data_IF_838958151748
#
_entry.id   IF_838958151748
#
_cell.length_a   1.000
_cell.length_b   1.000
_cell.length_c   1.000
_cell.angle_alpha   90.00
_cell.angle_beta   90.00
_cell.angle_gamma   90.00
#
_symmetry.space_group_name_H-M   'P 1'
#
loop_
_entity.id
_entity.type
_entity.pdbx_description
1 polymer ?
#
# COMPACT_ATOMS: atom_id res chain seq x y z
N UNK A 1 34.65 -4.59 -11.26
CA UNK A 1 34.31 -5.85 -10.48
C UNK A 1 35.59 -6.50 -10.65
N UNK A 2 35.93 -7.18 -9.56
CA UNK A 2 36.82 -8.73 -9.73
C UNK A 2 36.37 -9.37 -11.03
N UNK A 3 35.58 -9.59 -11.81
CA UNK A 3 35.56 -10.28 -12.55
C UNK A 3 35.68 -9.72 -13.94
N UNK A 4 36.29 -8.42 -14.13
CA UNK A 4 36.52 -7.55 -15.33
C UNK A 4 37.97 -7.79 -16.01
N UNK A 5 37.53 -8.49 -16.92
CA UNK A 5 38.64 -8.69 -17.51
C UNK A 5 39.79 -7.25 -18.18
N UNK A 6 39.36 -6.12 -18.16
CA UNK A 6 39.69 -5.42 -18.92
C UNK A 6 40.82 -4.23 -17.15
N UNK A 7 40.24 -4.97 -16.04
CA UNK A 7 41.50 -4.54 -14.77
C UNK A 7 42.40 -5.33 -14.79
N UNK A 8 42.47 -6.19 -15.18
CA UNK A 8 43.92 -7.00 -15.38
C UNK A 8 45.09 -6.79 -16.33
N UNK A 9 44.15 -6.04 -18.00
CA UNK A 9 44.67 -6.15 -19.03
C UNK A 9 45.67 -5.42 -19.73
N UNK A 10 46.07 -4.33 -18.39
CA UNK A 10 47.07 -2.91 -18.37
C UNK A 10 48.63 -3.74 -18.24
N UNK A 11 48.82 -4.59 -17.46
CA UNK A 11 50.08 -5.63 -16.71
C UNK A 11 49.90 -7.02 -16.95
N UNK A 12 49.26 -7.92 -17.80
CA UNK A 12 48.96 -9.08 -17.98
C UNK A 12 49.85 -9.94 -18.34
N UNK A 13 50.88 -10.11 -17.38
CA UNK A 13 52.17 -11.06 -17.91
C UNK A 13 51.81 -12.66 -17.46
N UNK A 14 52.57 -13.51 -18.90
CA UNK A 14 52.22 -14.77 -18.87
C UNK A 14 52.68 -15.66 -17.82
N UNK A 15 51.38 -16.63 -17.43
CA UNK A 15 51.86 -17.11 -16.37
C UNK A 15 51.90 -16.35 -14.85
N UNK A 16 51.11 -15.08 -14.80
CA UNK A 16 50.96 -14.73 -13.74
C UNK A 16 49.77 -14.85 -12.96
N UNK A 17 49.40 -14.81 -11.98
CA UNK A 17 48.19 -14.99 -11.00
C UNK A 17 46.96 -14.56 -11.67
N UNK A 18 47.35 -13.32 -11.94
CA UNK A 18 46.24 -12.62 -12.89
C UNK A 18 45.76 -13.07 -14.21
N UNK A 19 46.67 -13.85 -15.03
CA UNK A 19 47.01 -14.70 -16.11
C UNK A 19 45.95 -16.06 -15.69
N UNK A 20 46.47 -16.28 -14.37
CA UNK A 20 46.01 -17.64 -14.40
C UNK A 20 44.58 -17.35 -14.03
N UNK A 21 44.28 -16.83 -13.21
CA UNK A 21 42.49 -16.41 -13.23
C UNK A 21 41.81 -15.71 -14.15
N UNK A 22 42.56 -15.22 -15.31
CA UNK A 22 41.54 -15.09 -16.56
C UNK A 22 41.95 -15.86 -17.21
N UNK A 23 42.60 -16.91 -17.18
CA UNK A 23 42.20 -18.09 -18.32
C UNK A 23 41.40 -19.81 -17.60
N UNK A 24 41.50 -19.70 -16.12
CA UNK A 24 40.34 -20.45 -15.68
C UNK A 24 38.97 -20.02 -15.91
N UNK A 25 38.32 -18.53 -15.54
CA UNK A 25 37.63 -18.47 -15.61
C UNK A 25 36.86 -18.18 -17.31
N UNK A 26 38.19 -17.75 -18.43
CA UNK A 26 37.50 -18.13 -19.80
C UNK A 26 37.33 -19.78 -20.19
N UNK A 27 38.11 -20.56 -19.63
CA UNK A 27 38.11 -21.95 -19.64
C UNK A 27 36.77 -22.12 -19.18
N UNK A 28 36.36 -21.66 -17.96
CA UNK A 28 35.36 -21.79 -17.54
C UNK A 28 33.84 -21.71 -18.11
N UNK A 29 34.00 -20.08 -18.38
CA UNK A 29 32.99 -19.74 -19.84
C UNK A 29 32.66 -20.59 -20.96
N UNK A 30 33.86 -20.79 -21.78
CA UNK A 30 33.89 -21.76 -22.04
C UNK A 30 32.97 -23.06 -22.57
N UNK A 31 33.18 -23.71 -21.04
CA UNK A 31 32.79 -25.01 -20.51
C UNK A 31 30.82 -24.73 -20.57
N UNK A 32 30.72 -23.55 -20.10
CA UNK A 32 29.34 -23.17 -19.64
C UNK A 32 28.72 -23.22 -21.48
N UNK A 33 29.33 -22.64 -22.32
CA UNK A 33 29.10 -21.29 -23.28
C UNK A 33 27.38 -22.52 -24.34
N UNK A 34 27.65 -23.37 -24.59
CA UNK A 34 26.55 -24.75 -24.58
C UNK A 34 25.62 -24.86 -23.77
N UNK A 35 25.92 -24.75 -22.64
CA UNK A 35 24.36 -25.20 -21.47
C UNK A 35 24.03 -23.73 -20.73
N UNK A 36 24.50 -23.05 -21.20
CA UNK A 36 23.71 -21.10 -21.12
C UNK A 36 22.56 -21.57 -21.75
N UNK A 37 21.55 -21.52 -20.91
CA UNK A 37 20.46 -20.94 -21.33
C UNK A 37 19.99 -19.46 -21.17
N UNK A 38 18.91 -18.58 -21.87
CA UNK A 38 19.15 -17.28 -22.07
C UNK A 38 17.94 -17.24 -20.81
N UNK A 39 18.15 -17.10 -19.68
CA UNK A 39 17.19 -16.96 -18.60
C UNK A 39 16.48 -15.57 -18.71
N UNK A 40 15.23 -15.50 -18.90
CA UNK A 40 14.28 -14.08 -18.66
C UNK A 40 13.99 -14.15 -17.29
N UNK A 41 14.95 -12.84 -16.76
CA UNK A 41 15.11 -12.37 -15.38
C UNK A 41 13.81 -11.90 -14.88
N UNK A 42 13.05 -10.81 -15.75
CA UNK A 42 11.91 -10.09 -15.82
C UNK A 42 11.06 -10.85 -16.01
N UNK A 43 10.24 -11.31 -15.00
CA UNK A 43 9.16 -12.02 -15.26
C UNK A 43 7.86 -12.21 -14.25
N UNK A 44 7.68 -10.39 -14.13
CA UNK A 44 6.74 -9.83 -13.68
C UNK A 44 5.45 -9.83 -14.62
N UNK A 45 3.92 -10.03 -13.89
CA UNK A 45 2.94 -9.48 -14.74
C UNK A 45 1.84 -9.40 -13.88
N UNK A 46 1.65 -8.15 -13.96
CA UNK A 46 0.78 -7.46 -12.71
C UNK A 46 -0.56 -7.52 -13.71
N UNK A 47 -1.09 -8.43 -14.75
CA UNK A 47 -1.88 -8.76 -15.50
C UNK A 47 -3.16 -9.95 -14.35
N UNK A 48 -1.76 -10.71 -13.55
CA UNK A 48 -2.10 -11.76 -12.96
C UNK A 48 -2.07 -11.63 -11.27
N UNK A 49 -3.13 -12.21 -10.50
CA UNK A 49 -3.35 -11.97 -9.22
C UNK A 49 -1.85 -12.04 -8.00
N UNK A 50 -1.62 -10.83 -7.11
CA UNK A 50 -0.55 -11.48 -6.38
C UNK A 50 -0.64 -12.57 -5.95
N UNK A 51 0.62 -13.14 -5.43
CA UNK A 51 1.06 -14.16 -4.57
C UNK A 51 1.27 -14.08 -3.17
N UNK A 52 0.05 -14.01 -2.72
CA UNK A 52 0.31 -13.94 -0.99
C UNK A 52 2.23 -14.22 -0.34
N UNK A 53 2.38 -13.40 0.63
CA UNK A 53 3.73 -14.18 1.25
C UNK A 53 3.52 -15.26 1.84
N UNK A 54 4.06 -15.95 2.02
CA UNK A 54 4.11 -17.56 2.62
C UNK A 54 4.53 -17.23 3.99
N UNK A 55 5.59 -16.70 4.16
CA UNK A 55 6.49 -16.68 5.65
C UNK A 55 6.49 -15.33 5.90
N UNK A 56 5.00 -14.72 6.79
CA UNK A 56 4.85 -13.90 7.06
C UNK A 56 5.79 -13.12 8.68
N UNK A 57 6.82 -13.94 8.50
CA UNK A 57 8.08 -13.70 9.89
C UNK A 57 9.09 -12.96 9.37
N UNK A 58 9.48 -12.64 7.99
CA UNK A 58 10.16 -12.12 7.24
C UNK A 58 9.43 -10.69 6.57
N UNK A 59 10.25 -9.76 6.76
CA UNK A 59 9.67 -8.98 5.67
C UNK A 59 10.62 -9.10 4.31
N UNK A 60 9.86 -8.60 3.47
CA UNK A 60 10.02 -8.48 1.84
C UNK A 60 9.39 -7.51 1.37
N UNK A 61 9.61 -6.16 0.89
CA UNK A 61 9.59 -5.83 -0.03
C UNK A 61 8.31 -5.94 -0.81
N UNK A 62 7.18 -5.21 -1.35
CA UNK A 62 6.42 -5.01 -3.03
C UNK A 62 7.27 -4.32 -3.70
N UNK A 63 7.30 -5.60 -4.67
CA UNK A 63 8.25 -4.97 -5.80
C UNK A 63 7.39 -3.66 -6.67
N UNK A 64 8.10 -2.86 -7.40
CA UNK A 64 7.38 -1.79 -8.03
C UNK A 64 7.34 -2.59 -9.23
N UNK A 65 5.79 -1.67 -10.03
CA UNK A 65 5.65 -2.14 -11.68
C UNK A 65 6.90 -1.97 -12.73
N UNK A 66 7.26 -3.18 -12.85
CA UNK A 66 8.37 -3.23 -13.55
C UNK A 66 7.54 -2.78 -15.32
N UNK A 67 7.66 -1.64 -15.30
CA UNK A 67 6.79 -1.12 -17.23
C UNK A 67 8.28 -0.87 -18.03
N UNK A 68 9.13 -2.00 -18.14
CA UNK A 68 9.65 -2.67 -19.23
C UNK A 68 9.15 -3.67 -19.85
N UNK A 69 8.21 -4.46 -19.00
CA UNK A 69 7.63 -5.50 -19.51
C UNK A 69 6.64 -5.25 -20.11
N UNK A 70 6.19 -5.52 -21.37
CA UNK A 70 4.77 -4.92 -22.33
C UNK A 70 3.55 -5.35 -21.26
N UNK A 71 3.44 -6.53 -20.83
CA UNK A 71 1.99 -6.81 -20.38
C UNK A 71 1.59 -5.67 -18.90
N UNK A 72 2.57 -5.27 -18.55
CA UNK A 72 2.53 -4.26 -17.22
C UNK A 72 2.23 -2.85 -17.55
N UNK A 73 2.87 -2.31 -19.19
CA UNK A 73 2.48 -1.23 -19.56
C UNK A 73 0.65 -1.11 -19.53
N UNK A 74 0.50 -2.36 -20.96
CA UNK A 74 -1.05 -2.75 -21.25
C UNK A 74 -1.99 -2.97 -19.82
N UNK A 75 -1.48 -3.34 -19.03
CA UNK A 75 -2.13 -3.44 -17.51
C UNK A 75 -2.45 -1.77 -16.89
N UNK A 76 -0.95 -1.34 -17.07
CA UNK A 76 -1.25 0.31 -16.10
C UNK A 76 -2.06 1.10 -17.38
N UNK A 77 -2.11 1.11 -18.48
CA UNK A 77 -2.38 1.74 -19.33
C UNK A 77 -4.46 1.73 -18.93
N UNK A 78 -4.62 -0.01 -18.80
CA UNK A 78 -5.85 -0.54 -18.47
C UNK A 78 -6.84 0.29 -17.14
N UNK A 79 -5.94 -0.08 -16.03
CA UNK A 79 -6.19 1.18 -15.11
C UNK A 79 -6.61 2.66 -15.15
N UNK A 80 -5.59 3.22 -15.51
CA UNK A 80 -5.66 4.84 -15.79
C UNK A 80 -6.90 5.14 -16.96
N UNK A 81 -7.01 3.93 -18.03
CA UNK A 81 -8.99 4.16 -18.58
C UNK A 81 -9.77 4.36 -17.58
N UNK A 82 -9.31 2.75 -17.10
CA UNK A 82 -11.12 2.86 -15.93
C UNK A 82 -11.02 4.21 -15.12
N UNK A 83 -10.25 4.76 -15.10
CA UNK A 83 -10.75 5.45 -14.02
C UNK A 83 -10.56 7.31 -15.08
N UNK A 84 -10.35 7.11 -16.41
CA UNK A 84 -11.08 8.14 -17.32
C UNK A 84 -12.60 8.21 -16.89
N UNK A 85 -13.06 6.95 -17.27
CA UNK A 85 -14.70 6.92 -17.32
C UNK A 85 -15.03 6.75 -15.93
N UNK A 86 -14.54 6.95 -15.05
CA UNK A 86 -15.30 6.69 -13.22
C UNK A 86 -14.75 7.96 -12.88
N UNK A 87 -14.29 8.90 -13.17
CA UNK A 87 -14.03 10.62 -12.90
C UNK A 87 -15.47 11.30 -12.91
N UNK A 88 -15.99 10.98 -13.90
CA UNK A 88 -17.64 11.19 -14.56
C UNK A 88 -18.49 11.26 -13.89
N UNK A 89 -18.36 10.05 -13.09
CA UNK A 89 -19.64 9.20 -12.52
C UNK A 89 -19.95 9.86 -10.98
N UNK A 90 -19.31 11.33 -10.48
CA UNK A 90 -18.93 12.16 -9.27
C UNK A 90 -19.66 11.13 -8.10
N UNK A 91 -18.75 10.34 -7.93
CA UNK A 91 -19.09 9.40 -6.55
C UNK A 91 -19.66 10.17 -5.09
N UNK A 92 -20.33 9.85 -4.19
CA UNK A 92 -20.58 10.38 -3.24
C UNK A 92 -20.25 9.59 -2.24
N UNK A 93 -19.29 10.10 -1.39
CA UNK A 93 -18.56 9.43 0.23
C UNK A 93 -19.36 9.82 1.30
N UNK A 94 -20.13 9.12 1.88
CA UNK A 94 -20.76 9.10 3.27
C UNK A 94 -19.95 9.49 4.22
N UNK A 95 -20.34 9.36 5.78
CA UNK A 95 -19.55 9.48 7.15
C UNK A 95 -20.01 7.89 7.30
N UNK A 96 -18.32 7.31 7.38
CA UNK A 96 -18.49 5.72 8.29
C UNK A 96 -19.24 6.23 9.87
N UNK A 97 -19.86 5.14 10.65
CA UNK A 97 -19.69 5.30 12.11
C UNK A 97 -20.53 3.66 12.14
N UNK A 98 -19.60 3.52 12.86
CA UNK A 98 -19.55 2.10 12.95
C UNK A 98 -20.16 1.45 11.82
N UNK A 99 -20.72 0.54 11.65
CA UNK A 99 -21.79 -0.40 10.41
C UNK A 99 -22.55 0.23 9.41
N UNK A 100 -22.63 1.90 9.85
CA UNK A 100 -23.74 2.66 9.31
C UNK A 100 -23.09 3.66 8.59
N UNK A 101 -23.43 4.01 7.17
CA UNK A 101 -23.07 5.21 6.57
C UNK A 101 -24.14 6.08 6.42
N UNK A 102 -23.72 7.20 6.30
CA UNK A 102 -24.29 8.46 6.97
C UNK A 102 -24.46 9.67 6.02
N UNK A 103 -25.45 10.15 5.11
CA UNK A 103 -25.11 11.09 4.33
C UNK A 103 -25.48 12.70 5.46
N UNK A 104 -24.89 13.63 4.90
CA UNK A 104 -24.40 14.89 5.57
C UNK A 104 -24.84 15.95 4.84
N UNK A 105 -25.93 17.25 5.20
CA UNK A 105 -25.99 18.25 3.79
C UNK A 105 -24.98 18.95 3.92
N UNK A 106 -23.71 19.13 4.75
CA UNK A 106 -21.93 19.66 4.50
C UNK A 106 -21.67 18.85 3.58
N UNK A 107 -20.88 18.95 2.29
CA UNK A 107 -20.12 17.91 1.70
C UNK A 107 -18.93 19.11 0.76
N UNK A 108 -18.18 18.29 0.68
CA UNK A 108 -16.54 18.64 -0.37
C UNK A 108 -16.45 17.94 -1.32
N UNK A 109 -16.72 19.10 -2.47
CA UNK A 109 -16.29 18.36 -3.98
C UNK A 109 -14.73 18.41 -3.93
N UNK A 110 -14.31 17.51 -5.10
CA UNK A 110 -13.30 16.82 -5.51
C UNK A 110 -12.67 16.84 -6.36
N UNK A 111 -12.26 18.40 -7.25
CA UNK A 111 -11.57 18.14 -8.75
C UNK A 111 -10.45 17.23 -9.14
N UNK A 112 -10.51 17.15 -10.51
CA UNK A 112 -9.16 16.98 -11.37
C UNK A 112 -8.60 17.56 -11.48
N UNK A 113 -7.61 17.12 -11.08
CA UNK A 113 -6.17 18.74 -11.19
C UNK A 113 -5.21 18.04 -12.15
N UNK A 114 -5.58 17.35 -12.79
CA UNK A 114 -5.06 17.39 -14.43
C UNK A 114 -6.10 18.00 -15.54
N UNK A 115 -7.03 18.04 -15.15
CA UNK A 115 -8.24 18.91 -16.22
C UNK A 115 -8.69 20.26 -15.58
N UNK A 116 -8.02 20.68 -15.23
CA UNK A 116 -8.20 22.28 -14.72
C UNK A 116 -9.13 22.37 -13.54
N UNK A 117 -9.47 21.57 -12.86
CA UNK A 117 -10.41 21.33 -11.60
C UNK A 117 -11.71 21.26 -12.34
N UNK A 118 -12.10 20.95 -13.76
CA UNK A 118 -13.53 21.71 -14.93
C UNK A 118 -13.95 20.14 -14.15
N UNK A 119 -13.91 18.56 -13.79
CA UNK A 119 -14.47 17.37 -13.45
C UNK A 119 -14.19 17.08 -12.10
N UNK A 120 -15.54 17.30 -11.76
CA UNK A 120 -15.90 16.74 -9.96
C UNK A 120 -15.78 15.62 -9.93
N UNK A 121 -14.34 15.13 -9.61
CA UNK A 121 -13.98 13.22 -9.32
C UNK A 121 -14.96 12.74 -7.62
N UNK A 122 -15.24 13.20 -7.13
CA UNK A 122 -16.27 12.91 -5.94
C UNK A 122 -16.61 13.99 -5.10
N UNK A 123 -17.46 13.57 -4.09
CA UNK A 123 -18.50 14.78 -3.14
C UNK A 123 -18.05 13.62 -1.62
N UNK A 124 -17.45 14.25 -0.83
CA UNK A 124 -17.37 13.75 0.80
C UNK A 124 -18.16 14.52 1.75
N UNK A 125 -18.95 13.66 2.13
CA UNK A 125 -19.80 14.31 3.30
C UNK A 125 -19.11 14.53 4.48
N UNK A 126 -18.94 15.57 5.15
CA UNK A 126 -18.65 16.46 6.42
C UNK A 126 -19.31 15.92 7.66
N UNK A 127 -18.87 15.12 8.62
CA UNK A 127 -18.93 14.37 10.10
C UNK A 127 -19.42 16.17 10.68
N UNK A 128 -20.23 16.00 11.22
CA UNK A 128 -20.26 16.87 12.38
C UNK A 128 -20.15 16.77 13.87
N UNK A 129 -19.85 17.24 14.55
CA UNK A 129 -19.68 17.44 16.07
C UNK A 129 -19.75 15.69 16.81
N UNK A 130 -21.51 15.79 16.74
CA UNK A 130 -21.70 14.53 17.32
C UNK A 130 -21.44 13.39 16.76
N UNK A 131 -21.30 13.54 15.43
CA UNK A 131 -21.01 12.19 14.97
C UNK A 131 -20.02 11.88 14.80
N UNK A 132 -18.66 12.94 15.16
CA UNK A 132 -17.61 12.32 15.60
C UNK A 132 -17.13 11.74 17.52
N UNK A 133 -18.37 12.17 18.43
CA UNK A 133 -18.59 11.69 19.16
C UNK A 133 -19.01 10.69 19.01
N UNK A 134 -19.43 10.44 18.39
CA UNK A 134 -20.69 8.77 18.00
C UNK A 134 -19.58 7.96 17.62
N UNK A 135 -18.87 8.24 16.28
CA UNK A 135 -17.28 7.72 15.93
C UNK A 135 -16.71 7.32 17.32
N UNK A 136 -16.37 8.24 18.07
CA UNK A 136 -15.29 7.51 19.08
C UNK A 136 -16.19 6.98 20.13
N UNK A 137 -17.19 6.69 20.80
CA UNK A 137 -18.02 6.30 21.43
C UNK A 137 -17.97 4.48 20.93
N UNK A 138 -18.01 4.39 19.46
CA UNK A 138 -18.25 3.55 18.39
C UNK A 138 -17.10 2.35 18.64
N UNK A 139 -15.89 3.38 18.74
CA UNK A 139 -14.53 2.86 19.04
C UNK A 139 -14.18 2.62 20.51
N UNK A 140 -14.92 3.03 21.21
CA UNK A 140 -14.36 2.90 22.91
C UNK A 140 -15.00 1.69 23.08
N UNK A 141 -16.08 1.45 22.56
CA UNK A 141 -16.71 -0.21 22.99
C UNK A 141 -16.34 -1.55 22.24
N UNK A 142 -15.76 -1.41 21.21
CA UNK A 142 -14.26 -2.32 20.46
C UNK A 142 -15.14 -3.40 20.86
N UNK A 143 -16.40 -3.83 19.65
CA UNK A 143 -17.06 -5.08 19.30
C UNK A 143 -16.10 -6.28 18.97
N UNK A 144 -15.40 -5.59 18.05
CA UNK A 144 -14.09 -6.63 17.73
C UNK A 144 -13.21 -7.49 18.59
N UNK A 145 -13.08 -6.49 19.49
CA UNK A 145 -12.06 -7.04 20.51
C UNK A 145 -10.82 -7.05 20.31
N UNK A 146 -10.58 -6.50 19.28
CA UNK A 146 -9.13 -6.05 18.54
C UNK A 146 -8.05 -5.97 19.30
N UNK A 147 -8.03 -4.88 20.55
CA UNK A 147 -7.18 -5.19 21.90
C UNK A 147 -6.41 -5.99 22.36
N UNK A 148 -7.63 -7.25 22.15
CA UNK A 148 -6.90 -8.70 22.60
C UNK A 148 -6.53 -9.74 21.97
N UNK A 149 -6.38 -9.28 20.70
CA UNK A 149 -5.72 -9.90 19.44
C UNK A 149 -4.29 -10.14 19.75
N UNK A 150 -3.64 -11.04 19.54
CA UNK A 150 -2.23 -11.42 19.72
C UNK A 150 -1.78 -10.21 18.78
N UNK A 151 -0.23 -10.31 18.67
CA UNK A 151 0.80 -9.86 17.97
C UNK A 151 0.57 -10.72 16.50
N UNK A 152 0.37 -11.88 16.05
CA UNK A 152 0.07 -12.96 15.28
C UNK A 152 -0.83 -12.86 14.02
N UNK A 153 -2.01 -12.47 15.35
CA UNK A 153 -3.25 -12.48 14.49
C UNK A 153 -3.22 -11.04 13.78
N UNK A 154 -2.96 -10.20 14.78
CA UNK A 154 -2.89 -8.51 13.73
C UNK A 154 -1.54 -8.77 12.72
N UNK A 155 -0.71 -9.73 12.90
CA UNK A 155 0.27 -9.93 11.51
C UNK A 155 -0.26 -10.22 10.23
N UNK A 156 -1.14 -11.45 10.95
CA UNK A 156 -1.91 -11.86 9.60
C UNK A 156 -2.79 -11.09 8.28
N UNK A 157 -3.65 -10.29 9.82
CA UNK A 157 -4.61 -9.46 9.28
C UNK A 157 -3.70 -8.32 8.11
N UNK A 158 -3.04 -7.87 9.00
CA UNK A 158 -2.19 -6.74 8.33
C UNK A 158 -1.36 -7.11 6.78
N UNK A 159 -0.84 -8.70 6.49
CA UNK A 159 -0.57 -9.13 5.57
C UNK A 159 -1.84 -8.78 4.47
N UNK A 160 -3.15 -9.64 5.26
CA UNK A 160 -3.96 -9.94 4.07
C UNK A 160 -4.44 -8.32 3.42
N UNK A 161 -4.58 -7.24 4.53
CA UNK A 161 -4.32 -5.94 3.58
C UNK A 161 -3.47 -5.34 2.93
N UNK A 162 -2.11 -5.87 3.07
CA UNK A 162 -1.23 -5.47 1.83
C UNK A 162 -1.53 -6.39 0.29
N UNK A 163 -1.53 -7.88 0.78
CA UNK A 163 -2.11 -8.29 -0.44
C UNK A 163 -3.05 -8.02 -1.33
N UNK A 164 -4.40 -7.46 -0.62
CA UNK A 164 -5.43 -7.05 -0.93
C UNK A 164 -4.81 -5.50 -1.59
N UNK A 165 -4.00 -4.59 -1.41
CA UNK A 165 -3.56 -3.65 -1.61
C UNK A 165 -2.72 -3.83 -3.07
N UNK A 166 -2.05 -4.96 -3.51
CA UNK A 166 -1.50 -5.27 -4.27
C UNK A 166 -2.20 -5.60 -5.52
N UNK A 167 -3.41 -6.39 -4.84
CA UNK A 167 -4.57 -6.45 -6.54
C UNK A 167 -5.12 -5.65 -6.17
N UNK A 168 -5.61 -4.56 -5.61
CA UNK A 168 -6.56 -3.30 -5.85
C UNK A 168 -5.45 -1.75 -6.45
N UNK A 169 -3.80 -2.47 -7.12
CA UNK A 169 -3.06 -1.59 -7.14
C UNK A 169 -2.83 -0.34 -8.44
N UNK A 170 -3.54 -1.01 -9.35
CA UNK A 170 -4.03 -0.01 -10.38
C UNK A 170 -5.10 0.88 -10.02
N UNK A 171 -6.44 0.42 -8.87
CA UNK A 171 -7.43 1.66 -8.31
C UNK A 171 -6.70 2.64 -7.93
N UNK A 172 -6.07 2.29 -6.69
CA UNK A 172 -4.90 3.17 -5.76
C UNK A 172 -4.47 4.05 -7.25
N UNK A 173 -3.53 3.76 -8.34
CA UNK A 173 -2.66 4.99 -8.49
C UNK A 173 -4.21 5.70 -9.38
N UNK A 174 -5.26 4.94 -10.59
CA UNK A 174 -5.84 5.65 -10.61
C UNK A 174 -6.69 6.77 -10.15
N UNK A 175 -6.67 6.46 -8.67
CA UNK A 175 -7.59 7.40 -7.50
C UNK A 175 -6.62 8.84 -7.64
N UNK A 176 -5.37 8.27 -6.90
CA UNK A 176 -4.69 8.98 -7.03
C UNK A 176 -3.84 9.54 -7.81
N UNK A 177 -4.30 9.24 -9.41
CA UNK A 177 -3.96 9.87 -10.26
C UNK A 177 -5.05 11.29 -10.99
N UNK A 178 -6.08 10.99 -10.36
CA UNK A 178 -7.35 11.72 -10.52
C UNK A 178 -8.02 12.43 -10.07
N UNK A 179 -7.35 12.61 -8.64
CA UNK A 179 -7.51 13.25 -7.29
C UNK A 179 -6.41 14.60 -7.38
N UNK A 180 -5.64 13.70 -7.01
CA UNK A 180 -3.34 14.15 -6.59
C UNK A 180 -2.71 14.88 -7.74
N UNK A 181 -3.67 14.14 -8.89
CA UNK A 181 -2.50 14.91 -9.89
C UNK A 181 -1.28 14.18 -10.45
N UNK A 182 -0.89 13.26 -9.33
CA UNK A 182 0.12 12.07 -9.32
C UNK A 182 -0.15 11.45 -10.12
N UNK A 183 1.36 11.18 -11.31
CA UNK A 183 1.86 10.60 -12.34
C UNK A 183 1.67 8.87 -11.53
N UNK A 184 1.33 7.91 -12.79
CA UNK A 184 1.49 6.58 -12.54
C UNK A 184 2.64 6.19 -12.03
N UNK A 185 3.62 6.31 -12.05
CA UNK A 185 5.10 5.77 -11.51
C UNK A 185 5.03 6.73 -9.75
N UNK A 186 4.42 7.50 -9.39
CA UNK A 186 4.50 8.48 -8.11
C UNK A 186 3.50 7.84 -7.32
N UNK A 187 2.23 7.55 -8.04
CA UNK A 187 1.60 6.36 -7.14
C UNK A 187 1.77 4.92 -7.24
N UNK A 188 2.76 4.42 -8.47
CA UNK A 188 2.68 3.02 -8.16
C UNK A 188 3.83 2.64 -7.19
N UNK A 189 4.96 3.79 -6.87
CA UNK A 189 5.90 3.66 -5.71
C UNK A 189 5.28 3.85 -4.19
N UNK A 190 3.99 4.50 -4.13
CA UNK A 190 3.34 4.99 -3.30
C UNK A 190 2.31 3.73 -2.42
N UNK A 191 2.09 2.78 -3.83
CA UNK A 191 0.95 1.47 -3.34
C UNK A 191 2.44 0.48 -2.84
N UNK A 192 3.44 0.57 -3.54
CA UNK A 192 4.71 -0.17 -2.78
C UNK A 192 4.76 0.03 -1.35
N UNK A 193 5.19 1.12 -1.03
CA UNK A 193 5.42 1.70 0.25
C UNK A 193 4.12 1.79 1.54
N UNK A 194 2.94 1.96 0.86
CA UNK A 194 2.00 1.55 2.07
C UNK A 194 1.52 0.02 2.04
N UNK A 195 1.28 -0.78 1.13
CA UNK A 195 1.84 -2.23 0.76
C UNK A 195 2.65 -2.66 2.35
N UNK A 196 4.13 -2.07 1.80
CA UNK A 196 5.26 -2.60 2.61
C UNK A 196 4.76 -2.06 4.51
N UNK A 197 4.05 -0.58 4.59
CA UNK A 197 4.08 -0.42 6.32
C UNK A 197 3.09 -1.46 6.56
N UNK A 198 2.22 -2.55 5.72
CA UNK A 198 1.20 -3.14 6.20
C UNK A 198 2.01 -4.50 6.58
N UNK A 199 3.28 -4.96 5.49
CA UNK A 199 4.02 -6.07 6.32
C UNK A 199 5.03 -6.39 7.16
N UNK A 200 5.83 -4.81 7.18
CA UNK A 200 7.01 -4.33 7.87
C UNK A 200 6.06 -4.45 9.57
N UNK A 201 5.30 -3.29 9.70
CA UNK A 201 5.07 -3.13 11.17
C UNK A 201 4.97 -4.31 11.90
N UNK A 202 3.78 -5.10 11.94
CA UNK A 202 3.76 -6.57 12.54
C UNK A 202 4.88 -7.69 12.97
N UNK A 203 5.65 -7.41 11.42
CA UNK A 203 7.06 -8.21 12.10
C UNK A 203 7.99 -7.41 13.13
N UNK A 204 8.16 -6.31 13.13
CA UNK A 204 8.73 -5.46 13.60
C UNK A 204 8.55 -4.97 14.93
N UNK A 205 7.07 -5.11 15.16
CA UNK A 205 7.05 -5.86 16.53
C UNK A 205 7.18 -7.02 17.68
N UNK A 206 7.56 -8.15 16.73
CA UNK A 206 8.24 -9.09 17.35
C UNK A 206 9.24 -9.03 17.77
N UNK A 207 10.49 -8.03 17.32
CA UNK A 207 10.92 -7.67 17.63
C UNK A 207 11.24 -7.11 19.26
N UNK A 208 10.32 -6.48 19.63
CA UNK A 208 9.81 -5.81 20.84
C UNK A 208 8.95 -6.91 21.82
N UNK A 209 8.40 -7.61 21.56
CA UNK A 209 7.51 -8.81 22.32
C UNK A 209 8.70 -10.08 22.33
N UNK A 210 9.95 -10.26 21.88
CA UNK A 210 11.24 -10.79 22.15
C UNK A 210 11.70 -10.25 23.33
N UNK A 211 11.57 -8.72 23.71
CA UNK A 211 12.26 -8.75 24.88
C UNK A 211 11.97 -8.80 26.39
N UNK A 212 12.07 -9.77 26.43
CA UNK A 212 11.96 -10.47 28.13
C UNK A 212 11.55 -9.34 29.23
N UNK A 213 12.33 -8.23 29.36
CA UNK A 213 12.70 -6.98 30.12
C UNK A 213 10.93 -6.07 29.60
N UNK A 214 10.80 -5.99 28.37
CA UNK A 214 10.20 -4.75 27.82
C UNK A 214 8.81 -5.43 27.81
N UNK A 215 7.65 -4.42 28.12
CA UNK A 215 6.17 -4.69 28.31
C UNK A 215 5.49 -3.59 27.09
N UNK A 216 4.94 -4.13 26.67
CA UNK A 216 4.04 -2.61 25.91
C UNK A 216 2.34 -3.02 26.03
N UNK A 217 1.88 -1.77 25.90
CA UNK A 217 0.44 -1.91 25.65
C UNK A 217 -0.05 -0.67 24.71
N UNK A 218 -1.25 -1.40 24.13
CA UNK A 218 -1.67 -0.16 22.70
C UNK A 218 -2.69 0.64 24.26
N UNK A 219 -2.16 2.47 23.47
CA UNK A 219 -2.50 3.60 24.08
C UNK A 219 -4.06 3.72 24.13
N UNK A 220 -5.01 3.25 23.19
CA UNK A 220 -6.26 3.09 22.92
C UNK A 220 -6.67 3.80 21.51
N UNK A 221 -7.31 4.79 21.51
CA UNK A 221 -7.57 5.12 20.08
C UNK A 221 -6.67 6.29 19.60
N UNK A 222 -6.31 5.95 18.14
CA UNK A 222 -5.63 7.12 17.81
C UNK A 222 -5.91 7.89 16.57
N UNK A 223 -5.51 9.04 16.79
CA UNK A 223 -5.93 9.90 15.45
C UNK A 223 -4.61 9.95 14.80
N UNK A 224 -5.07 9.67 13.35
CA UNK A 224 -3.84 9.74 12.45
C UNK A 224 -3.83 11.34 11.18
N UNK A 225 -3.12 12.02 11.41
CA UNK A 225 -3.22 13.28 10.34
C UNK A 225 -1.88 12.96 9.47
N UNK A 226 -2.25 12.76 8.47
CA UNK A 226 -1.42 12.60 6.95
C UNK A 226 -1.07 13.90 6.16
N UNK A 227 0.17 14.33 6.21
CA UNK A 227 0.31 15.25 5.08
C UNK A 227 -0.29 15.08 3.54
N UNK A 228 -0.57 15.72 2.29
CA UNK A 228 -1.13 15.72 1.40
C UNK A 228 -0.08 14.87 0.62
N UNK A 229 1.19 15.17 0.56
CA UNK A 229 2.13 14.77 -0.66
C UNK A 229 2.25 13.31 -1.08
N UNK A 230 1.92 12.44 0.08
CA UNK A 230 1.59 11.06 0.42
C UNK A 230 0.52 10.64 0.59
N UNK A 231 -0.36 10.59 -0.27
CA UNK A 231 -2.37 10.56 0.04
C UNK A 231 -2.56 9.05 0.31
N UNK A 232 -1.43 8.30 -0.17
CA UNK A 232 -1.62 6.45 0.29
C UNK A 232 -0.90 6.16 1.38
N UNK A 233 0.57 6.21 1.25
CA UNK A 233 1.24 5.69 1.57
C UNK A 233 1.60 5.90 3.07
N UNK A 234 1.58 7.24 3.76
CA UNK A 234 1.71 8.09 4.58
C UNK A 234 0.30 7.61 5.73
N UNK A 235 -0.73 7.89 5.68
CA UNK A 235 -2.18 6.98 5.70
C UNK A 235 -1.96 6.00 6.21
N UNK A 236 -2.15 4.76 5.26
CA UNK A 236 -1.65 3.69 5.35
C UNK A 236 -0.62 2.86 6.67
N UNK A 237 0.82 3.71 6.56
CA UNK A 237 1.49 3.81 7.79
C UNK A 237 1.43 4.46 8.81
N UNK A 238 0.73 5.34 9.28
CA UNK A 238 0.69 5.88 10.53
C UNK A 238 -0.78 4.45 11.18
N UNK A 239 -1.96 4.15 10.29
CA UNK A 239 -3.00 3.23 9.93
C UNK A 239 -2.03 2.16 11.03
N UNK A 240 -1.66 1.32 10.02
CA UNK A 240 -0.62 0.38 10.00
C UNK A 240 0.04 -0.06 11.41
N UNK A 241 0.60 0.97 11.68
CA UNK A 241 1.69 1.27 13.08
C UNK A 241 0.86 1.09 14.28
N UNK A 242 -0.41 1.69 14.12
CA UNK A 242 -1.32 1.81 15.55
C UNK A 242 -1.93 0.62 15.45
N UNK A 243 -1.95 0.27 14.78
CA UNK A 243 -2.88 -1.56 14.30
C UNK A 243 -2.13 -3.15 14.39
N UNK A 244 -1.05 -2.53 14.10
CA UNK A 244 0.00 -3.86 14.64
C UNK A 244 0.32 -3.48 16.08
N UNK A 245 0.55 -2.35 16.90
CA UNK A 245 0.62 -2.09 17.99
C UNK A 245 -0.67 -2.13 19.17
N UNK A 246 -1.66 -2.59 18.81
CA UNK A 246 -3.49 -3.40 19.10
C UNK A 246 -3.95 -1.98 19.29
N UNK A 247 -3.41 -0.53 18.84
CA UNK A 247 -5.09 0.33 18.92
C UNK A 247 -6.07 0.47 18.18
N UNK A 248 -7.36 0.77 18.63
CA UNK A 248 -8.54 0.01 17.93
C UNK A 248 -8.57 0.27 17.09
N UNK A 249 -8.84 2.26 16.83
CA UNK A 249 -9.28 2.90 15.81
C UNK A 249 -8.09 3.97 15.30
N UNK A 250 -7.91 4.60 14.35
CA UNK A 250 -7.55 4.97 13.71
C UNK A 250 -8.66 6.14 13.05
N UNK A 251 -8.39 7.42 13.23
CA UNK A 251 -9.09 8.58 13.35
C UNK A 251 -7.73 8.88 12.09
N UNK A 252 -8.88 9.01 10.78
CA UNK A 252 -8.00 10.03 9.65
C UNK A 252 -8.66 11.59 9.73
N UNK A 253 -7.88 12.48 10.17
CA UNK A 253 -8.33 13.89 9.98
C UNK A 253 -7.43 14.61 9.13
N UNK A 254 -8.00 14.99 8.19
CA UNK A 254 -6.86 15.89 7.06
C UNK A 254 -8.06 17.41 6.69
N UNK A 255 -7.63 18.21 6.76
CA UNK A 255 -8.80 19.90 6.72
C UNK A 255 -8.54 19.63 5.19
N UNK A 256 -8.10 18.69 4.12
CA UNK A 256 -8.15 18.83 2.67
C UNK A 256 -8.11 17.61 2.26
N UNK A 257 -9.34 16.54 2.63
CA UNK A 257 -9.06 15.08 2.47
C UNK A 257 -8.98 14.34 0.64
N UNK A 258 -7.71 14.26 0.25
CA UNK A 258 -7.93 13.42 -0.86
C UNK A 258 -8.83 12.35 -0.88
N UNK A 259 -9.87 11.92 -1.58
CA UNK A 259 -10.37 10.91 -2.87
C UNK A 259 -9.55 9.44 -1.90
N UNK A 260 -8.37 9.71 -2.13
CA UNK A 260 -7.74 8.36 -2.17
C UNK A 260 -7.54 7.88 -0.68
N UNK A 261 -8.05 8.70 0.32
CA UNK A 261 -8.23 8.57 1.82
C UNK A 261 -9.39 7.68 1.52
N UNK A 262 -10.24 8.48 0.71
CA UNK A 262 -11.41 7.29 0.99
C UNK A 262 -11.63 5.88 0.48
N UNK A 263 -10.74 5.93 -0.37
CA UNK A 263 -10.47 4.68 -1.06
C UNK A 263 -9.27 3.74 0.35
N UNK A 264 -9.16 4.18 0.90
CA UNK A 264 -8.12 3.87 2.78
C UNK A 264 -9.02 3.10 3.56
N UNK A 265 -9.84 4.23 3.94
CA UNK A 265 -10.75 4.34 4.93
C UNK A 265 -12.33 3.46 5.03
N UNK A 266 -12.27 2.80 4.00
CA UNK A 266 -13.31 1.85 3.85
C UNK A 266 -12.73 0.42 4.19
N UNK A 267 -11.26 0.71 3.77
CA UNK A 267 -10.53 -0.93 4.42
C UNK A 267 -9.63 -0.72 5.93
N UNK A 268 -10.14 0.00 6.46
CA UNK A 268 -9.83 0.32 7.93
C UNK A 268 -10.81 -0.05 8.89
N UNK A 269 -12.48 0.11 7.98
CA UNK A 269 -13.88 -0.73 8.69
C UNK A 269 -13.22 -2.30 8.07
N UNK A 270 -12.83 -2.47 7.35
CA UNK A 270 -12.47 -4.33 6.87
C UNK A 270 -11.84 -4.69 7.62
N UNK A 271 -10.97 -4.22 8.35
CA UNK A 271 -9.95 -5.03 9.00
C UNK A 271 -10.77 -5.18 10.36
N UNK A 272 -11.62 -4.63 10.84
CA UNK A 272 -12.70 -5.23 12.38
C UNK A 272 -13.65 -5.87 12.25
N UNK A 273 -13.72 -5.90 11.43
CA UNK A 273 -15.34 -7.57 10.43
C UNK A 273 -14.24 -8.50 10.46
N UNK A 274 -13.84 -9.04 10.96
CA UNK A 274 -13.09 -10.47 10.36
C UNK A 274 -14.03 -11.61 10.50
N UNK A 275 -13.79 -12.55 9.00
CA UNK A 275 -14.60 -13.29 8.65
C UNK A 275 -15.46 -13.06 8.15
N UNK A 276 -15.81 -12.50 6.58
CA UNK A 276 -16.65 -13.22 5.27
C UNK A 276 -17.52 -11.79 5.07
N UNK A 277 -17.04 -11.08 4.29
CA UNK A 277 -18.11 -10.70 3.58
C UNK A 277 -17.43 -9.95 2.11
N UNK A 278 -17.60 -10.56 1.53
CA UNK A 278 -17.46 -10.38 -0.31
C UNK A 278 -18.81 -9.84 -0.35
N UNK A 279 -18.69 -8.29 -0.53
CA UNK A 279 -19.77 -7.31 -1.76
C UNK A 279 -19.18 -5.93 -1.38
N UNK A 280 -19.18 -5.23 -3.09
CA UNK A 280 -19.23 -4.09 -2.97
C UNK A 280 -18.18 -3.22 -2.88
N UNK A 281 -16.84 -3.67 -3.28
CA UNK A 281 -15.76 -2.31 -3.01
C UNK A 281 -15.77 -1.12 -3.79
N UNK A 282 -16.58 -1.30 -4.51
CA UNK A 282 -17.40 -0.15 -5.66
C UNK A 282 -18.41 0.67 -5.35
N UNK A 283 -19.27 0.47 -4.53
CA UNK A 283 -20.48 1.09 -4.92
C UNK A 283 -21.05 2.49 -3.81
N UNK A 284 -20.13 2.49 -3.01
CA UNK A 284 -19.84 4.00 -1.73
C UNK A 284 -19.06 3.36 -0.82
N UNK A 285 -18.58 4.47 -0.46
CA UNK A 285 -17.55 4.67 0.50
C UNK A 285 -17.33 5.79 1.50
N UNK A 286 -17.64 5.73 2.57
CA UNK A 286 -17.60 6.79 3.75
C UNK A 286 -16.64 7.27 4.00
N UNK A 287 -15.79 8.27 4.72
CA UNK A 287 -15.24 9.22 5.57
C UNK A 287 -15.86 9.80 6.60
N UNK A 288 -14.91 10.18 7.69
CA UNK A 288 -15.46 11.41 8.61
C UNK A 288 -14.28 12.87 8.17
N UNK A 289 -15.58 13.69 7.68
CA UNK A 289 -14.46 14.77 7.57
C UNK A 289 -15.09 15.87 9.15
N UNK A 290 -14.30 16.46 9.90
CA UNK A 290 -15.13 17.01 10.90
C UNK A 290 -15.73 18.28 10.67
N UNK A 291 -16.39 18.73 10.36
CA UNK A 291 -17.04 20.52 10.41
C UNK A 291 -16.70 21.53 11.63
N UNK A 292 -16.24 22.57 11.38
CA UNK A 292 -15.46 23.86 12.24
C UNK A 292 -17.13 23.70 13.25
#
# INVERSE_FOLDING_TARGET
GEDNFLRYSFNLTLHSEQWNFLEKQFIEACKLKDKIQPAIYRTQDRTQKPVPQKDLSIFTNEPDTDLDLKQNREWALSALRKWEDMRSENFVIPVQIGNKEVLTDKKRKYYDRSRNDEVCVCEVNLATPAQVEEIVTVAEQDKSGWRKTSLDERNRILHKTADLFSERRGDFIGCMSAVTGKTFQEGDVEVSEGTDFCRFYPVSMKAFEALKSVSYRPKGIIWVIPPLNFPFAIPVGGVAAGLASGNRKVFLRNRFLSPVLHAINGWLYFIFEFTGFYKLFFKKIPLLAVQR
#
